data_IF_020969087700
#
_entry.id   IF_020969087700
#
_cell.length_a   1.000
_cell.length_b   1.000
_cell.length_c   1.000
_cell.angle_alpha   90.00
_cell.angle_beta   90.00
_cell.angle_gamma   90.00
#
_symmetry.space_group_name_H-M   'P 1'
#
loop_
_entity.id
_entity.type
_entity.pdbx_description
1 polymer ?
#
# COMPACT_ATOMS: atom_id res chain seq x y z
N UNK A 1 8.69 29.71 26.56
CA UNK A 1 8.31 28.77 25.92
C UNK A 1 7.45 28.37 24.71
N UNK A 2 8.21 28.11 23.56
CA UNK A 2 7.45 28.09 22.34
C UNK A 2 6.42 26.83 22.79
N UNK A 3 5.13 26.75 22.07
CA UNK A 3 3.74 25.66 21.65
C UNK A 3 4.35 24.75 20.80
N UNK A 4 3.79 23.54 21.58
CA UNK A 4 4.49 21.82 20.52
C UNK A 4 3.85 21.91 19.19
N UNK A 5 4.42 22.49 18.40
CA UNK A 5 3.63 22.12 16.51
C UNK A 5 4.50 20.44 16.17
N UNK A 6 3.37 19.64 16.90
CA UNK A 6 3.97 18.25 16.51
C UNK A 6 3.49 18.49 14.92
N UNK A 7 5.11 17.93 14.29
CA UNK A 7 4.71 17.81 12.45
C UNK A 7 3.99 16.25 12.54
N UNK A 8 2.56 16.66 11.95
CA UNK A 8 1.81 15.65 11.72
C UNK A 8 2.48 14.52 10.48
N UNK A 9 3.11 13.61 11.02
CA UNK A 9 4.04 12.56 10.27
C UNK A 9 2.98 12.27 8.95
N UNK A 10 3.40 12.47 7.67
CA UNK A 10 2.90 11.93 6.41
C UNK A 10 3.06 10.61 6.74
N UNK A 11 1.74 9.50 6.35
CA UNK A 11 2.25 8.03 6.57
C UNK A 11 2.23 7.67 4.72
N UNK A 12 3.19 6.97 4.45
CA UNK A 12 3.48 6.20 2.96
C UNK A 12 2.50 4.80 2.97
N UNK A 13 2.17 4.53 2.14
CA UNK A 13 1.24 3.24 2.16
C UNK A 13 1.58 2.59 0.62
N UNK A 14 2.05 1.62 0.76
CA UNK A 14 1.75 0.41 -0.23
C UNK A 14 0.36 -0.50 -0.55
N UNK A 15 -0.69 0.11 -1.74
CA UNK A 15 -1.85 -0.50 -1.92
C UNK A 15 -1.48 -1.56 -3.11
N UNK A 16 -1.67 -2.95 -2.27
CA UNK A 16 -1.16 -3.87 -3.68
C UNK A 16 -2.81 -4.79 -4.38
N UNK A 17 -3.29 -4.16 -5.87
CA UNK A 17 -4.00 -4.88 -6.14
C UNK A 17 -5.22 -3.66 -6.10
N UNK A 18 -6.07 -3.45 -7.14
CA UNK A 18 -7.48 -3.43 -7.10
C UNK A 18 -8.21 -1.45 -7.51
N UNK A 19 -9.44 -1.95 -8.24
CA UNK A 19 -10.14 -0.87 -8.34
C UNK A 19 -10.30 -0.14 -7.48
N UNK A 20 -10.44 -0.86 -5.99
CA UNK A 20 -11.34 -0.32 -5.02
C UNK A 20 -11.06 0.99 -4.64
N UNK A 21 -11.77 1.59 -3.63
CA UNK A 21 -11.73 2.51 -3.01
C UNK A 21 -10.94 3.05 -1.97
N UNK A 22 -10.04 2.12 -1.66
CA UNK A 22 -9.20 1.94 -0.71
C UNK A 22 -7.88 3.32 -0.86
N UNK A 23 -7.53 3.17 -1.77
CA UNK A 23 -6.67 4.34 -2.47
C UNK A 23 -7.24 5.64 -2.42
N UNK A 24 -8.21 5.96 -2.32
CA UNK A 24 -8.71 7.28 -2.33
C UNK A 24 -8.48 7.36 -0.96
N UNK A 25 -9.53 6.35 -0.07
CA UNK A 25 -9.63 6.47 1.25
C UNK A 25 -8.64 6.96 1.82
N UNK A 26 -7.95 6.25 1.80
CA UNK A 26 -6.09 6.72 2.44
C UNK A 26 -5.53 8.03 2.13
N UNK A 27 -5.71 8.41 0.90
CA UNK A 27 -5.37 9.33 0.07
C UNK A 27 -6.32 10.64 1.04
N UNK A 28 -7.78 10.79 1.13
CA UNK A 28 -8.45 11.42 1.83
C UNK A 28 -7.98 11.74 3.39
N UNK A 29 -7.20 11.06 3.85
CA UNK A 29 -6.54 10.87 5.22
C UNK A 29 -5.08 10.88 5.31
N UNK A 30 -4.82 12.50 4.73
CA UNK A 30 -3.47 12.30 4.11
C UNK A 30 -2.26 11.58 4.29
N UNK A 31 -2.58 10.31 3.76
CA UNK A 31 -1.47 9.17 3.29
C UNK A 31 -1.27 9.25 1.80
N UNK A 32 -0.10 9.43 1.89
CA UNK A 32 0.52 9.05 0.31
C UNK A 32 0.55 7.36 0.23
N UNK A 33 -0.07 7.33 -0.94
CA UNK A 33 -0.30 6.11 -1.36
C UNK A 33 0.44 6.06 -2.99
N UNK A 34 1.37 4.69 -2.58
CA UNK A 34 1.89 4.03 -3.87
C UNK A 34 1.01 2.83 -4.42
N UNK A 35 -0.18 2.39 -5.29
CA UNK A 35 -0.69 1.70 -5.74
C UNK A 35 -0.19 0.69 -6.61
N UNK A 36 -0.42 -0.34 -7.06
CA UNK A 36 0.14 -1.58 -7.47
C UNK A 36 -1.20 -2.48 -8.34
N UNK A 37 -0.76 -2.46 -9.55
CA UNK A 37 -1.10 -3.49 -10.47
C UNK A 37 -0.44 -4.49 -11.92
N UNK A 38 -0.72 -5.30 -12.01
CA UNK A 38 -0.50 -5.95 -12.82
C UNK A 38 -0.91 -5.34 -14.38
N UNK A 39 0.13 -5.05 -15.34
CA UNK A 39 -0.08 -4.38 -16.63
C UNK A 39 -0.80 -5.62 -17.14
N UNK A 40 -1.90 -4.44 -18.11
CA UNK A 40 -2.82 -5.11 -18.75
C UNK A 40 -2.12 -6.02 -20.50
N UNK A 41 -2.36 -7.01 -20.31
CA UNK A 41 -1.34 -7.94 -21.11
C UNK A 41 -2.10 -9.63 -21.01
N UNK A 42 -0.66 -10.23 -21.21
CA UNK A 42 -1.42 -11.51 -21.50
C UNK A 42 -0.78 -12.39 -20.28
N UNK A 43 -0.32 -11.59 -19.22
CA UNK A 43 -0.17 -12.26 -17.52
C UNK A 43 -1.26 -11.92 -17.05
N UNK A 44 -2.16 -11.14 -17.27
CA UNK A 44 -3.53 -11.01 -16.91
C UNK A 44 -4.81 -11.76 -17.40
N UNK A 45 -4.34 -12.95 -17.76
CA UNK A 45 -5.47 -13.96 -18.62
C UNK A 45 -6.42 -14.43 -17.33
N UNK A 46 -5.47 -14.79 -16.41
CA UNK A 46 -6.61 -15.49 -15.05
C UNK A 46 -7.15 -14.00 -14.49
N UNK A 47 -7.03 -12.63 -15.21
CA UNK A 47 -7.03 -12.01 -13.96
C UNK A 47 -8.25 -10.77 -14.46
N UNK A 48 -8.12 -10.72 -15.98
CA UNK A 48 -9.16 -10.11 -16.76
C UNK A 48 -10.64 -10.28 -16.64
N UNK A 49 -10.76 -11.70 -16.32
CA UNK A 49 -12.38 -11.84 -16.04
C UNK A 49 -13.29 -11.68 -15.00
N UNK A 50 -12.82 -10.62 -13.99
CA UNK A 50 -13.44 -10.56 -12.81
C UNK A 50 -13.55 -8.75 -13.07
N UNK A 51 -13.28 -7.92 -13.74
CA UNK A 51 -13.08 -6.52 -13.63
C UNK A 51 -12.92 -5.68 -12.84
N UNK A 52 -11.64 -6.40 -12.10
CA UNK A 52 -10.84 -6.41 -10.81
C UNK A 52 -9.65 -5.34 -10.58
N UNK A 53 -9.25 -5.03 -11.89
CA UNK A 53 -7.70 -4.48 -12.62
C UNK A 53 -7.89 -3.03 -12.77
N UNK A 54 -7.63 -1.99 -12.04
CA UNK A 54 -7.46 -1.01 -12.05
C UNK A 54 -5.82 -0.71 -13.59
N UNK A 55 -6.88 -0.77 -14.48
CA UNK A 55 -5.58 -0.60 -15.76
C UNK A 55 -4.48 1.20 -15.53
N UNK A 56 -5.19 1.78 -14.78
CA UNK A 56 -4.88 3.29 -15.00
C UNK A 56 -4.76 3.97 -13.69
N UNK A 57 -4.11 5.26 -13.47
CA UNK A 57 -4.36 5.96 -12.27
C UNK A 57 -5.73 6.13 -11.87
N UNK A 58 -6.67 6.56 -13.37
CA UNK A 58 -8.16 7.23 -13.16
C UNK A 58 -8.78 6.25 -12.35
N UNK A 59 -8.58 4.94 -12.75
CA UNK A 59 -9.41 4.12 -12.23
C UNK A 59 -9.88 3.65 -10.51
N UNK A 60 -8.70 4.35 -9.68
CA UNK A 60 -8.09 4.33 -8.68
C UNK A 60 -9.36 5.84 -7.48
N UNK A 61 -9.58 6.43 -8.93
CA UNK A 61 -10.41 7.84 -8.22
C UNK A 61 -11.60 7.98 -7.66
N UNK A 62 -11.60 8.27 -6.80
CA UNK A 62 -13.37 8.30 -6.41
C UNK A 62 -13.90 9.63 -5.88
N UNK A 63 -14.50 10.62 -6.77
CA UNK A 63 -15.39 11.78 -6.20
C UNK A 63 -15.70 11.77 -5.57
N UNK A 64 -16.70 10.71 -5.03
CA UNK A 64 -17.15 11.05 -3.82
C UNK A 64 -16.53 10.83 -2.46
N UNK A 65 -14.62 10.56 -2.49
CA UNK A 65 -14.27 10.47 -1.68
C UNK A 65 -13.25 11.57 -1.16
N UNK A 66 -12.99 12.13 -2.32
CA UNK A 66 -11.73 12.90 -2.00
C UNK A 66 -11.54 14.34 -3.67
N UNK A 67 -11.55 15.06 -3.20
CA UNK A 67 -11.42 15.79 -4.42
C UNK A 67 -10.29 15.79 -5.48
N UNK A 68 -10.00 15.73 -6.34
CA UNK A 68 -9.57 15.81 -8.00
C UNK A 68 -7.97 15.99 -7.71
N UNK A 69 -7.67 17.21 -7.36
CA UNK A 69 -6.10 17.59 -7.07
C UNK A 69 -5.49 17.04 -5.34
N UNK A 70 -6.60 16.82 -4.31
CA UNK A 70 -5.81 15.90 -3.11
C UNK A 70 -5.43 14.22 -3.72
N UNK A 71 -6.62 14.22 -4.39
CA UNK A 71 -6.10 12.75 -5.35
C UNK A 71 -4.91 12.77 -6.23
N UNK A 72 -4.52 13.27 -6.90
CA UNK A 72 -3.29 13.56 -7.87
C UNK A 72 -1.99 13.97 -7.25
N UNK A 73 -2.43 14.63 -6.26
CA UNK A 73 -1.09 14.86 -5.23
C UNK A 73 -0.55 13.64 -4.49
N UNK A 74 -1.63 13.09 -3.46
CA UNK A 74 -1.28 11.71 -2.95
C UNK A 74 -0.92 10.90 -3.32
N UNK A 75 -2.24 10.14 -4.51
CA UNK A 75 -1.88 8.76 -5.31
C UNK A 75 -0.82 8.89 -6.91
N UNK A 76 -0.26 7.88 -6.26
CA UNK A 76 0.64 7.10 -7.75
C UNK A 76 0.44 5.75 -8.02
N UNK A 77 0.53 5.49 -9.60
CA UNK A 77 0.22 4.35 -10.07
C UNK A 77 1.74 3.65 -10.66
N UNK A 78 2.08 2.24 -10.02
CA UNK A 78 3.05 1.35 -10.68
C UNK A 78 2.00 0.38 -11.51
N UNK A 79 2.64 -0.52 -12.28
CA UNK A 79 2.18 -1.71 -12.85
C UNK A 79 3.70 -2.44 -12.39
N UNK A 80 3.36 -3.60 -11.78
CA UNK A 80 3.89 -4.45 -11.44
C UNK A 80 3.46 -5.87 -11.30
N UNK A 81 4.65 -6.58 -11.88
CA UNK A 81 4.29 -8.07 -11.57
C UNK A 81 4.53 -8.71 -9.98
N UNK A 82 3.65 -8.96 -9.88
CA UNK A 82 3.62 -9.35 -8.20
C UNK A 82 4.58 -10.70 -8.15
N UNK A 83 4.69 -11.35 -9.22
CA UNK A 83 5.60 -13.02 -9.33
C UNK A 83 7.07 -12.56 -9.12
N UNK A 84 7.40 -11.28 -9.68
CA UNK A 84 9.07 -11.02 -10.07
C UNK A 84 9.42 -10.00 -8.59
N UNK A 85 8.32 -9.28 -8.05
CA UNK A 85 9.00 -8.23 -6.74
C UNK A 85 10.04 -7.27 -7.18
N UNK A 86 9.65 -6.01 -8.53
CA UNK A 86 9.59 -4.89 -8.53
C UNK A 86 8.90 -3.74 -7.95
N UNK A 87 8.99 -3.77 -6.18
CA UNK A 87 8.68 -2.90 -5.70
C UNK A 87 9.59 -2.03 -5.55
N UNK A 88 9.94 -0.83 -5.35
CA UNK A 88 10.89 0.31 -5.11
C UNK A 88 11.43 0.02 -3.91
N UNK A 89 12.66 0.93 -3.78
CA UNK A 89 13.57 1.00 -2.45
C UNK A 89 13.21 1.71 -1.19
N UNK A 90 11.98 1.76 -1.64
CA UNK A 90 11.18 2.86 -0.43
C UNK A 90 10.63 1.80 0.83
N UNK A 91 10.53 2.53 1.67
CA UNK A 91 10.13 1.65 3.24
C UNK A 91 8.54 2.46 3.60
N UNK A 92 7.40 1.58 3.57
CA UNK A 92 6.49 1.87 4.30
C UNK A 92 5.82 2.04 5.20
N UNK A 93 5.24 2.72 5.70
CA UNK A 93 4.36 2.76 7.28
C UNK A 93 3.18 1.60 7.17
N UNK A 94 2.48 0.99 6.06
CA UNK A 94 2.20 -0.24 6.10
C UNK A 94 1.83 -0.85 4.54
N UNK A 95 1.52 -1.90 4.75
CA UNK A 95 1.74 -2.39 3.51
C UNK A 95 -0.36 -2.93 3.25
N UNK A 96 -1.42 -3.06 2.04
CA UNK A 96 -2.47 -2.98 2.50
C UNK A 96 -2.59 -4.02 0.79
N UNK A 97 -3.07 -5.36 0.66
CA UNK A 97 -3.76 -6.06 -0.43
C UNK A 97 -4.63 -6.95 0.12
N UNK A 98 -5.55 -7.00 -0.49
CA UNK A 98 -6.98 -7.50 -0.47
C UNK A 98 -7.21 -8.95 -1.98
N UNK A 99 -7.71 -9.94 -1.87
CA UNK A 99 -7.82 -11.34 -2.95
C UNK A 99 -6.26 -10.67 -3.81
N UNK A 100 -5.10 -10.60 -3.38
CA UNK A 100 -4.00 -10.73 -4.26
C UNK A 100 -3.67 -12.31 -3.93
N UNK A 101 -3.33 -13.51 -3.33
CA UNK A 101 -2.82 -14.31 -2.66
C UNK A 101 -3.39 -15.78 -3.55
N UNK A 102 -4.74 -15.40 -3.95
CA UNK A 102 -5.51 -16.68 -4.34
C UNK A 102 -4.98 -16.41 -6.05
N UNK A 103 -4.85 -15.23 -6.37
CA UNK A 103 -4.14 -15.11 -7.85
C UNK A 103 -2.42 -15.81 -8.31
N UNK A 104 -2.05 -15.68 -6.91
CA UNK A 104 -0.41 -15.76 -7.30
C UNK A 104 -0.30 -17.46 -7.82
N UNK A 105 -1.25 -18.29 -8.07
CA UNK A 105 -0.99 -19.49 -8.57
C UNK A 105 -0.50 -20.35 -7.96
N UNK A 106 0.28 -20.30 -6.78
CA UNK A 106 1.00 -21.08 -5.48
C UNK A 106 0.93 -20.96 -4.12
N UNK A 107 1.34 -21.80 -3.60
CA UNK A 107 0.84 -21.34 -2.01
C UNK A 107 2.79 -20.69 -1.67
N UNK A 108 3.99 -21.33 -2.82
CA UNK A 108 5.15 -20.74 -2.43
C UNK A 108 5.41 -19.48 -2.79
N UNK A 109 4.59 -18.94 -3.87
CA UNK A 109 4.56 -16.78 -4.42
C UNK A 109 3.49 -16.48 -3.81
N UNK A 110 2.71 -16.78 -2.61
CA UNK A 110 1.52 -16.31 -2.06
C UNK A 110 2.80 -15.82 -0.01
N UNK A 111 3.70 -16.87 -0.33
CA UNK A 111 4.32 -16.98 0.74
C UNK A 111 5.66 -15.95 0.72
N UNK A 112 6.29 -15.77 -0.68
CA UNK A 112 7.32 -15.06 -0.98
C UNK A 112 6.77 -13.36 -0.91
N UNK A 113 5.53 -13.70 -1.79
CA UNK A 113 5.05 -12.26 -2.00
C UNK A 113 4.53 -11.45 -0.49
N UNK A 114 4.19 -12.47 0.52
CA UNK A 114 4.38 -12.01 2.15
C UNK A 114 5.65 -11.68 2.51
N UNK A 115 6.69 -12.29 2.34
CA UNK A 115 7.74 -12.46 2.76
C UNK A 115 8.34 -10.23 2.55
N UNK A 116 8.59 -10.21 1.24
CA UNK A 116 8.53 -9.10 0.05
C UNK A 116 8.13 -8.06 1.02
N UNK A 117 6.79 -8.29 1.22
CA UNK A 117 5.71 -7.16 1.32
C UNK A 117 6.14 -6.71 2.82
N UNK A 118 6.50 -7.66 3.68
CA UNK A 118 7.24 -7.41 5.02
C UNK A 118 8.31 -6.60 4.96
N UNK A 119 9.80 -6.66 3.88
CA UNK A 119 11.05 -6.05 3.57
C UNK A 119 10.51 -4.74 3.17
N UNK A 120 9.46 -4.33 3.22
CA UNK A 120 9.10 -2.95 2.38
C UNK A 120 8.62 -2.12 3.73
N UNK A 121 7.95 -2.55 4.38
CA UNK A 121 8.13 -1.58 5.96
C UNK A 121 8.83 -1.57 6.72
N UNK A 122 9.15 -0.04 6.48
CA UNK A 122 10.09 0.30 8.00
C UNK A 122 9.81 0.00 9.43
N UNK A 123 11.17 -0.44 9.66
CA UNK A 123 11.54 -0.91 11.06
C UNK A 123 11.35 -0.10 12.26
N UNK A 124 10.00 -0.04 12.96
CA UNK A 124 9.55 0.66 13.96
C UNK A 124 11.42 0.69 15.08
N UNK A 125 11.57 2.12 15.33
CA UNK A 125 12.45 2.01 16.06
C UNK A 125 11.85 1.78 17.72
N UNK A 126 12.17 0.91 18.58
CA UNK A 126 11.58 0.18 19.63
C UNK A 126 11.04 1.41 20.24
N UNK A 127 9.88 2.05 20.45
CA UNK A 127 9.47 2.76 22.02
C UNK A 127 9.41 2.08 22.59
N UNK A 128 10.00 1.68 23.14
CA UNK A 128 9.61 1.42 25.06
C UNK A 128 8.83 0.39 25.15
N UNK A 129 9.12 -0.84 25.75
CA UNK A 129 9.11 -2.23 25.92
C UNK A 129 10.01 -2.13 27.55
N UNK A 130 10.19 -1.21 27.90
CA UNK A 130 11.20 -1.00 29.13
C UNK A 130 10.38 -0.28 30.05
N UNK A 131 9.46 0.03 29.77
CA UNK A 131 8.33 1.23 30.41
C UNK A 131 7.46 0.20 31.44
N UNK A 132 7.67 -0.23 31.39
CA UNK A 132 6.72 -1.60 32.37
C UNK A 132 7.49 -2.75 33.21
N UNK A 133 8.90 -2.80 33.58
CA UNK A 133 9.96 -3.48 34.49
C UNK A 133 10.66 -2.29 35.83
N UNK A 134 9.97 -1.26 35.21
CA UNK A 134 10.61 -0.13 36.57
C UNK A 134 9.73 -0.13 37.44
N UNK A 135 8.59 -0.57 37.40
CA UNK A 135 7.76 -0.10 38.67
C UNK A 135 7.32 -1.67 39.59
N UNK A 136 8.21 -2.78 38.97
CA UNK A 136 7.92 -3.37 39.91
C UNK A 136 9.56 -3.50 41.34
N UNK A 137 10.17 -2.68 41.73
CA UNK A 137 10.36 -2.72 43.04
C UNK A 137 10.43 -2.07 44.40
#
# INVERSE_FOLDING_TARGET
MPCNSGLERAYQALVVRGSEPLSSLFASHDVYVTASDLASGEASKGWSDTGQHAAALDALYKPEILGRAKFDDHVSFMSVDMTVAPHPNEAFDFCWSVCSLEHLGSLKAGMDFVMESKGKLKGRHRRSYDRIQSDSK
#
